data_IF_865576195057
#
_entry.id   IF_865576195057
#
_cell.length_a   1.000
_cell.length_b   1.000
_cell.length_c   1.000
_cell.angle_alpha   90.00
_cell.angle_beta   90.00
_cell.angle_gamma   90.00
#
_symmetry.space_group_name_H-M   'P 1'
#
loop_
_entity.id
_entity.type
_entity.pdbx_description
1 polymer ?
#
# COMPACT_ATOMS: atom_id res chain seq x y z
N UNK A 1 11.01 31.23 39.12
CA UNK A 1 11.04 30.26 37.66
C UNK A 1 10.11 29.42 37.24
N UNK A 2 9.50 28.79 36.60
CA UNK A 2 8.38 27.55 36.24
C UNK A 2 9.12 26.59 36.28
N UNK A 3 9.72 25.67 36.86
CA UNK A 3 10.89 24.19 36.83
C UNK A 3 10.11 22.88 36.10
N UNK A 4 8.89 23.42 35.74
CA UNK A 4 7.91 22.59 35.26
C UNK A 4 7.78 22.74 34.01
N UNK A 5 7.64 23.95 33.18
CA UNK A 5 7.87 24.28 32.03
C UNK A 5 8.46 23.72 30.57
N UNK A 6 10.03 23.69 30.87
CA UNK A 6 11.05 23.10 30.17
C UNK A 6 10.70 21.59 30.14
N UNK A 7 10.13 20.80 30.87
CA UNK A 7 10.37 19.37 30.94
C UNK A 7 8.58 19.25 29.77
N UNK A 8 7.89 19.38 30.49
CA UNK A 8 6.38 19.63 28.90
C UNK A 8 7.00 20.54 27.85
N UNK A 9 7.55 21.79 27.09
CA UNK A 9 8.39 22.09 26.48
C UNK A 9 9.45 20.74 25.71
N UNK A 10 9.69 19.93 26.50
CA UNK A 10 11.09 19.34 25.75
C UNK A 10 9.90 17.72 25.44
N UNK A 11 8.95 17.86 26.09
CA UNK A 11 7.74 16.84 25.67
C UNK A 11 7.65 16.79 24.54
N UNK A 12 6.56 18.19 24.44
CA UNK A 12 6.46 18.97 23.31
C UNK A 12 6.98 18.59 21.65
N UNK A 13 8.21 19.33 22.19
CA UNK A 13 9.11 19.09 21.30
C UNK A 13 9.91 17.52 20.73
N UNK A 14 9.55 17.03 21.52
CA UNK A 14 10.10 15.27 21.01
C UNK A 14 9.33 14.87 20.11
N UNK A 15 7.70 14.57 20.86
CA UNK A 15 6.63 14.32 19.96
C UNK A 15 6.79 14.61 18.50
N UNK A 16 6.85 15.95 18.44
CA UNK A 16 6.80 16.81 17.18
C UNK A 16 8.04 16.22 16.20
N UNK A 17 9.47 15.84 16.68
CA UNK A 17 10.59 15.61 16.14
C UNK A 17 10.47 14.06 15.67
N UNK A 18 9.49 13.21 16.83
CA UNK A 18 9.14 11.88 16.66
C UNK A 18 8.75 12.21 14.97
N UNK A 19 7.29 12.63 15.34
CA UNK A 19 6.84 12.14 14.32
C UNK A 19 7.27 12.70 12.54
N UNK A 20 8.13 13.97 12.47
CA UNK A 20 8.08 14.17 11.33
C UNK A 20 9.55 13.28 10.87
N UNK A 21 10.42 12.52 11.89
CA UNK A 21 10.86 11.39 12.07
C UNK A 21 10.31 10.09 11.08
N UNK A 22 9.13 9.86 11.31
CA UNK A 22 8.26 8.54 10.99
C UNK A 22 7.97 9.36 9.47
N UNK A 23 7.19 10.40 9.50
CA UNK A 23 6.99 10.40 8.25
C UNK A 23 7.85 10.61 7.32
N UNK A 24 9.33 11.09 7.92
CA UNK A 24 10.29 11.38 6.92
C UNK A 24 11.04 9.57 6.52
N UNK A 25 11.26 8.99 7.53
CA UNK A 25 11.33 7.32 7.19
C UNK A 25 10.56 6.49 6.50
N UNK A 26 9.56 6.87 6.57
CA UNK A 26 8.17 6.25 5.70
C UNK A 26 8.70 6.69 4.12
N UNK A 27 8.86 7.82 3.70
CA UNK A 27 9.25 8.01 2.24
C UNK A 27 10.81 7.65 2.01
N UNK A 28 11.49 7.72 2.60
CA UNK A 28 13.10 7.24 2.68
C UNK A 28 12.91 5.77 2.66
N UNK A 29 12.26 5.32 3.84
CA UNK A 29 12.53 3.22 3.60
C UNK A 29 11.87 3.28 2.15
N UNK A 30 10.96 3.83 1.78
CA UNK A 30 10.17 3.11 0.25
C UNK A 30 11.61 3.71 -0.95
N UNK A 31 12.18 4.79 -0.75
CA UNK A 31 13.39 4.95 -1.77
C UNK A 31 14.48 4.03 -1.25
N UNK A 32 14.96 3.24 -0.23
CA UNK A 32 16.16 2.94 0.23
C UNK A 32 15.57 1.06 0.07
N UNK A 33 14.34 0.54 0.00
CA UNK A 33 14.47 -0.55 0.08
C UNK A 33 13.54 -1.21 -1.35
N UNK A 34 13.26 -0.38 -2.97
CA UNK A 34 12.63 -0.45 -3.66
C UNK A 34 12.33 0.86 -4.86
N UNK A 35 12.64 1.91 -4.25
CA UNK A 35 12.33 2.85 -5.34
C UNK A 35 11.23 3.61 -6.09
N UNK A 36 10.06 3.00 -5.12
CA UNK A 36 8.49 2.86 -5.65
C UNK A 36 7.88 4.08 -4.96
N UNK A 37 7.49 5.12 -5.43
CA UNK A 37 7.14 6.05 -5.04
C UNK A 37 5.80 5.63 -3.86
N UNK A 38 5.57 6.58 -2.85
CA UNK A 38 4.27 5.89 -2.05
C UNK A 38 3.12 6.05 -2.40
N UNK A 39 2.96 6.85 -3.68
CA UNK A 39 1.88 6.81 -4.15
C UNK A 39 1.33 5.70 -5.42
N UNK A 40 2.33 4.85 -6.23
CA UNK A 40 2.09 3.72 -6.15
C UNK A 40 1.25 2.65 -5.79
N UNK A 41 1.59 2.40 -4.71
CA UNK A 41 0.86 1.30 -3.97
C UNK A 41 -0.44 1.69 -3.46
N UNK A 42 -1.05 2.66 -3.24
CA UNK A 42 -2.34 3.88 -3.28
C UNK A 42 -2.93 3.25 -4.36
N UNK A 43 -2.04 3.91 -5.50
CA UNK A 43 -3.25 4.06 -6.65
C UNK A 43 -3.38 2.34 -7.00
N UNK A 44 -2.48 1.90 -6.64
CA UNK A 44 -2.71 -0.11 -7.06
C UNK A 44 -3.97 -0.20 -6.06
N UNK A 45 -3.91 0.15 -5.06
CA UNK A 45 -4.93 -0.40 -3.56
C UNK A 45 -6.09 0.24 -4.17
N UNK A 46 -6.07 1.23 -4.57
CA UNK A 46 -7.37 2.20 -5.38
C UNK A 46 -8.09 1.64 -6.38
N UNK A 47 -7.48 0.86 -7.53
CA UNK A 47 -7.81 0.19 -8.37
C UNK A 47 -8.46 -1.33 -7.90
N UNK A 48 -7.48 -1.73 -6.96
CA UNK A 48 -7.66 -3.12 -6.55
C UNK A 48 -9.50 -3.04 -6.03
N UNK A 49 -9.51 -2.22 -4.54
CA UNK A 49 -10.80 -2.18 -4.12
C UNK A 49 -11.82 -1.43 -4.91
N UNK A 50 -11.58 -0.59 -6.01
CA UNK A 50 -13.08 -0.39 -6.89
C UNK A 50 -13.39 -1.74 -7.59
N UNK A 51 -13.03 -3.08 -7.38
CA UNK A 51 -13.78 -4.38 -7.89
C UNK A 51 -14.79 -4.66 -7.34
N UNK A 52 -15.64 -4.64 -8.16
CA UNK A 52 -17.32 -5.60 -7.61
C UNK A 52 -16.68 -6.87 -7.11
N UNK A 53 -17.03 -7.43 -5.97
CA UNK A 53 -16.81 -8.36 -4.78
C UNK A 53 -15.44 -8.16 -4.15
N UNK A 54 -14.68 -7.29 -4.20
CA UNK A 54 -13.61 -7.23 -3.22
C UNK A 54 -14.38 -6.31 -2.15
N UNK A 55 -14.24 -6.90 -0.72
CA UNK A 55 -14.39 -6.32 0.54
C UNK A 55 -13.32 -5.62 1.39
N UNK A 56 -11.75 -6.30 0.99
CA UNK A 56 -11.10 -5.40 1.20
C UNK A 56 -9.76 -5.52 0.79
N UNK A 57 -9.10 -4.81 0.38
CA UNK A 57 -7.43 -4.96 0.40
C UNK A 57 -6.58 -5.18 1.46
N UNK A 58 -6.02 -6.60 1.80
CA UNK A 58 -5.11 -6.88 3.10
C UNK A 58 -3.93 -5.93 2.60
N UNK A 59 -3.17 -6.36 1.58
CA UNK A 59 -2.00 -5.94 1.34
C UNK A 59 -1.74 -6.01 -0.16
N UNK A 60 -0.56 -4.77 -0.06
CA UNK A 60 -0.23 -4.36 -1.31
C UNK A 60 1.05 -4.40 -1.65
N UNK A 61 1.68 -5.12 -2.31
CA UNK A 61 3.21 -5.23 -2.65
C UNK A 61 3.66 -4.59 -4.35
N UNK A 62 4.57 -3.64 -4.06
CA UNK A 62 4.91 -3.32 -5.86
C UNK A 62 6.80 -3.05 -5.40
N UNK A 63 7.49 -3.79 -6.55
CA UNK A 63 8.35 -3.80 -6.55
C UNK A 63 9.06 -3.80 -8.15
N UNK A 64 9.92 -3.38 -8.35
CA UNK A 64 10.98 -2.97 -9.75
C UNK A 64 11.92 -3.99 -9.39
N UNK A 65 11.80 -4.99 -10.55
CA UNK A 65 11.47 -6.07 -11.65
C UNK A 65 12.89 -5.17 -12.65
N UNK A 66 14.07 -4.96 -12.79
CA UNK A 66 14.85 -4.44 -13.86
C UNK A 66 14.16 -2.61 -14.41
N UNK A 67 13.48 -3.33 -15.39
CA UNK A 67 12.60 -1.49 -16.14
C UNK A 67 11.53 -2.11 -15.89
N UNK A 68 10.68 -3.15 -14.96
CA UNK A 68 9.46 -3.27 -14.96
C UNK A 68 8.88 -3.45 -14.18
N UNK A 69 7.66 -2.82 -13.55
CA UNK A 69 7.11 -3.16 -12.33
C UNK A 69 6.01 -4.32 -11.85
N UNK A 70 6.17 -4.85 -10.67
CA UNK A 70 5.14 -5.59 -10.59
C UNK A 70 4.37 -5.50 -9.48
N UNK A 71 3.31 -5.65 -9.47
CA UNK A 71 2.31 -5.92 -8.42
C UNK A 71 2.06 -7.12 -7.18
N UNK A 72 1.85 -7.55 -6.13
CA UNK A 72 1.21 -8.21 -5.55
C UNK A 72 0.23 -7.50 -4.83
N UNK A 73 -0.81 -8.64 -5.03
CA UNK A 73 -2.18 -7.51 -4.18
C UNK A 73 -2.77 -9.15 -3.31
N UNK A 74 -3.30 -8.52 -2.12
CA UNK A 74 -4.19 -9.65 -1.89
C UNK A 74 -5.21 -8.75 -1.31
N UNK A 75 -6.43 -9.54 -1.48
CA UNK A 75 -7.72 -9.38 -1.29
C UNK A 75 -8.31 -9.94 -0.66
N UNK A 76 -9.37 -9.34 0.09
CA UNK A 76 -10.06 -10.30 0.87
C UNK A 76 -11.46 -10.42 0.61
N UNK A 77 -12.27 -11.52 -0.28
CA UNK A 77 -13.58 -11.61 -0.71
C UNK A 77 -14.66 -12.28 0.32
N UNK A 78 -15.82 -12.57 -0.14
CA UNK A 78 -16.48 -13.13 0.77
C UNK A 78 -16.68 -14.95 0.78
N UNK A 79 -16.33 -15.12 2.27
CA UNK A 79 -15.82 -16.39 2.48
C UNK A 79 -17.24 -17.66 1.85
N UNK A 80 -18.12 -16.84 1.57
CA UNK A 80 -19.36 -17.76 1.32
C UNK A 80 -19.32 -18.31 0.21
N UNK A 81 -18.60 -17.48 -0.77
CA UNK A 81 -18.66 -17.99 -2.32
C UNK A 81 -18.08 -19.17 -2.91
N UNK A 82 -17.94 -19.96 -3.72
CA UNK A 82 -17.00 -20.81 -4.55
C UNK A 82 -15.57 -20.02 -4.76
N UNK A 83 -14.80 -21.37 -4.68
CA UNK A 83 -12.68 -20.81 -5.10
C UNK A 83 -12.65 -20.29 -6.44
N UNK A 84 -13.77 -20.98 -7.51
CA UNK A 84 -14.57 -20.19 -8.45
C UNK A 84 -14.90 -18.65 -8.90
N UNK A 85 -15.99 -18.65 -8.09
CA UNK A 85 -15.92 -17.12 -7.58
C UNK A 85 -14.76 -16.03 -7.96
N UNK A 86 -14.50 -16.66 -6.51
CA UNK A 86 -13.26 -15.91 -5.94
C UNK A 86 -12.11 -15.80 -7.00
N UNK A 87 -11.50 -16.86 -7.78
CA UNK A 87 -10.68 -16.97 -8.83
C UNK A 87 -11.05 -15.81 -9.78
N UNK A 88 -12.55 -15.55 -10.70
CA UNK A 88 -13.12 -14.88 -11.23
C UNK A 88 -12.58 -13.07 -10.51
N UNK A 89 -13.27 -12.87 -9.09
CA UNK A 89 -12.66 -11.43 -8.65
C UNK A 89 -11.65 -11.19 -9.30
N UNK A 90 -10.45 -12.13 -8.16
CA UNK A 90 -8.98 -12.17 -8.77
C UNK A 90 -8.67 -12.08 -9.94
N UNK A 91 -9.59 -12.47 -11.16
CA UNK A 91 -8.49 -11.85 -12.77
C UNK A 91 -9.36 -10.86 -13.00
N UNK A 92 -10.92 -10.47 -12.66
CA UNK A 92 -10.85 -8.88 -13.31
C UNK A 92 -9.80 -8.14 -12.17
N UNK A 93 -9.70 -8.22 -10.92
CA UNK A 93 -8.41 -7.50 -10.25
C UNK A 93 -7.46 -7.48 -11.12
N UNK A 94 -6.64 -8.23 -11.65
CA UNK A 94 -5.61 -8.22 -12.15
C UNK A 94 -6.01 -7.88 -13.67
N UNK A 95 -7.00 -8.05 -14.12
CA UNK A 95 -7.33 -6.84 -15.60
C UNK A 95 -7.09 -5.56 -15.09
N UNK A 96 -8.39 -4.87 -14.84
CA UNK A 96 -8.32 -3.63 -14.08
C UNK A 96 -7.08 -3.14 -13.75
N UNK A 97 -6.35 -3.94 -12.85
CA UNK A 97 -4.81 -3.61 -12.32
C UNK A 97 -3.58 -3.50 -13.71
N UNK A 98 -4.00 -4.38 -14.74
CA UNK A 98 -2.94 -4.08 -16.37
C UNK A 98 -3.56 -2.96 -17.18
N UNK A 99 -5.08 -2.95 -17.27
CA UNK A 99 -5.32 -1.69 -18.25
C UNK A 99 -5.29 -0.42 -17.50
N UNK A 100 -5.50 -0.05 -16.22
CA UNK A 100 -5.58 1.18 -15.73
C UNK A 100 -3.87 1.56 -15.31
N UNK A 101 -3.04 0.41 -14.56
CA UNK A 101 -1.50 1.07 -14.28
C UNK A 101 -1.01 0.41 -15.80
N UNK A 102 -0.45 1.19 -16.77
CA UNK A 102 0.46 0.82 -17.74
C UNK A 102 1.74 0.50 -17.13
N UNK A 103 2.01 1.17 -16.39
CA UNK A 103 3.42 0.83 -16.35
C UNK A 103 3.65 -0.40 -15.17
N UNK A 104 2.73 -1.27 -14.96
CA UNK A 104 2.29 -2.57 -14.71
C UNK A 104 2.96 -3.56 -15.90
N UNK A 105 3.88 -4.42 -14.98
CA UNK A 105 4.25 -5.57 -16.48
C UNK A 105 3.65 -6.68 -15.75
N UNK A 106 3.55 -7.20 -14.43
CA UNK A 106 2.43 -8.13 -14.13
C UNK A 106 1.82 -8.19 -12.93
N UNK A 107 0.95 -8.16 -12.46
CA UNK A 107 0.01 -8.31 -11.81
C UNK A 107 -0.28 -9.75 -10.79
N UNK A 108 0.23 -10.03 -9.10
CA UNK A 108 -0.59 -11.38 -8.93
C UNK A 108 -1.58 -10.98 -7.90
N UNK A 109 -2.45 -11.19 -8.16
CA UNK A 109 -3.56 -11.53 -6.84
C UNK A 109 -4.18 -12.47 -6.04
N UNK A 110 -3.66 -12.55 -4.50
CA UNK A 110 -4.16 -13.62 -3.98
C UNK A 110 -5.50 -13.12 -3.48
N UNK A 111 -6.50 -14.01 -3.31
CA UNK A 111 -7.90 -14.25 -2.37
C UNK A 111 -7.55 -15.18 -1.16
#
# INVERSE_FOLDING_TARGET
GYPLADPIVGLVISAAILRIVVETSKSVFSRLLDGVEPEVPAEVRSVAGATDGVREVAEVRVRWLGHKMLAEVSIVVDGEISVASGHSIAEDVHHRLLHQLKYLSSATVHV
#
